data_IF_199183666156
#
_entry.id   IF_199183666156
#
_cell.length_a   1.000
_cell.length_b   1.000
_cell.length_c   1.000
_cell.angle_alpha   90.00
_cell.angle_beta   90.00
_cell.angle_gamma   90.00
#
_symmetry.space_group_name_H-M   'P 1'
#
loop_
_entity.id
_entity.type
_entity.pdbx_description
1 polymer ?
#
# COMPACT_ATOMS: atom_id res chain seq x y z
N UNK A 1 1.27 -14.90 8.48
CA UNK A 1 0.52 -13.82 7.98
C UNK A 1 2.25 -13.11 7.50
N UNK A 2 2.81 -13.25 6.61
CA UNK A 2 3.76 -11.88 6.22
C UNK A 2 3.34 -10.47 6.20
N UNK A 3 2.35 -10.08 5.74
CA UNK A 3 1.95 -8.72 5.79
C UNK A 3 1.18 -8.70 7.00
N UNK A 4 1.42 -7.83 8.02
CA UNK A 4 0.86 -7.56 9.12
C UNK A 4 -0.02 -6.06 9.34
N UNK A 5 -0.98 -5.85 9.55
CA UNK A 5 -1.50 -4.45 9.39
C UNK A 5 -2.51 -4.01 10.83
N UNK A 6 -2.18 -2.63 11.31
CA UNK A 6 -3.41 -2.13 11.75
C UNK A 6 -4.63 -0.64 11.28
N UNK A 7 -5.08 -1.05 11.82
CA UNK A 7 -5.72 0.15 11.61
C UNK A 7 -6.66 0.93 12.71
N UNK A 8 -6.50 2.32 12.44
CA UNK A 8 -6.84 3.33 13.57
C UNK A 8 -7.87 4.00 12.88
N UNK A 9 -9.07 3.59 13.32
CA UNK A 9 -10.38 4.38 12.84
C UNK A 9 -10.45 6.11 13.02
N UNK A 10 -9.47 6.29 14.67
CA UNK A 10 -9.38 8.12 14.71
C UNK A 10 -8.72 8.52 14.19
N UNK A 11 -7.61 8.25 13.89
CA UNK A 11 -6.31 8.64 12.64
C UNK A 11 -7.00 8.28 11.03
N UNK A 12 -7.98 7.71 10.75
CA UNK A 12 -7.81 7.26 9.88
C UNK A 12 -6.63 6.97 8.84
N UNK A 13 -6.02 5.84 9.32
CA UNK A 13 -4.56 5.52 8.99
C UNK A 13 -4.76 4.02 9.32
N UNK A 14 -4.13 3.26 7.62
CA UNK A 14 -3.77 2.25 7.75
C UNK A 14 -2.28 1.94 8.28
N UNK A 15 -1.26 1.21 9.08
CA UNK A 15 -0.50 1.05 8.81
C UNK A 15 0.16 -1.04 8.42
N UNK A 16 0.53 -0.92 7.70
CA UNK A 16 0.62 -2.41 6.79
C UNK A 16 2.67 -2.22 6.94
N UNK A 17 3.01 -3.54 7.31
CA UNK A 17 4.13 -3.65 7.40
C UNK A 17 4.39 -5.44 7.07
N UNK A 18 5.38 -5.46 5.54
CA UNK A 18 5.72 -6.81 5.15
C UNK A 18 6.71 -7.09 5.72
N UNK A 19 7.02 -8.04 6.47
CA UNK A 19 7.95 -8.91 7.25
C UNK A 19 8.78 -9.87 6.71
N UNK A 20 8.04 -10.63 6.41
CA UNK A 20 8.35 -11.83 5.61
C UNK A 20 8.54 -11.89 4.30
N UNK A 21 9.00 -13.01 3.19
CA UNK A 21 8.77 -12.80 1.52
C UNK A 21 6.69 -12.90 1.42
N UNK A 22 6.91 -12.28 0.77
CA UNK A 22 5.23 -11.79 0.61
C UNK A 22 5.20 -12.58 -0.64
N UNK A 23 3.80 -13.57 -0.69
CA UNK A 23 3.05 -13.91 -1.89
C UNK A 23 1.84 -12.97 -2.59
N UNK A 24 1.41 -13.19 -4.06
CA UNK A 24 0.58 -12.67 -4.17
C UNK A 24 -0.84 -12.73 -3.21
N UNK A 25 -1.21 -13.82 -2.95
CA UNK A 25 -2.37 -14.25 -2.38
C UNK A 25 -2.12 -13.29 -0.77
N UNK A 26 -0.91 -13.29 -0.21
CA UNK A 26 -0.66 -12.29 1.19
C UNK A 26 -1.32 -10.57 0.78
N UNK A 27 -1.05 -10.52 0.03
CA UNK A 27 -1.30 -9.11 -0.70
C UNK A 27 -2.70 -8.52 -0.53
N UNK A 28 -3.19 -9.98 -1.38
CA UNK A 28 -4.88 -9.69 -1.51
C UNK A 28 -5.76 -9.92 -0.52
N UNK A 29 -5.16 -10.76 0.72
CA UNK A 29 -5.66 -11.00 1.86
C UNK A 29 -5.38 -9.81 2.34
N UNK A 30 -4.39 -8.91 2.64
CA UNK A 30 -4.40 -7.50 3.08
C UNK A 30 -5.69 -6.72 2.59
N UNK A 31 -5.77 -6.80 1.11
CA UNK A 31 -6.52 -5.43 0.21
C UNK A 31 -8.03 -6.19 1.21
N UNK A 32 -8.23 -7.45 0.92
CA UNK A 32 -9.34 -7.89 1.90
C UNK A 32 -10.00 -7.56 2.85
N UNK A 33 -8.72 -7.54 4.24
CA UNK A 33 -8.88 -7.18 5.38
C UNK A 33 -8.74 -5.89 6.12
N UNK A 34 -8.24 -5.48 4.94
CA UNK A 34 -8.26 -3.41 5.09
C UNK A 34 -9.90 -3.03 4.50
N UNK A 35 -10.65 -3.78 3.65
CA UNK A 35 -11.56 -3.52 2.60
C UNK A 35 -13.10 -3.91 3.54
N UNK A 36 -12.93 -5.07 4.36
CA UNK A 36 -13.46 -5.52 5.68
C UNK A 36 -13.60 -4.98 6.59
N UNK A 37 -13.13 -4.02 6.97
CA UNK A 37 -12.48 -3.02 8.29
C UNK A 37 -13.15 -1.50 7.77
N UNK A 38 -13.65 -1.41 6.62
CA UNK A 38 -13.63 0.24 6.34
C UNK A 38 -12.42 0.69 6.03
N UNK A 39 -11.05 0.26 6.09
CA UNK A 39 -9.89 1.53 5.55
C UNK A 39 -9.62 1.44 4.35
N UNK A 40 -10.17 1.36 3.61
CA UNK A 40 -10.22 1.52 1.45
C UNK A 40 -9.78 2.72 1.94
N UNK A 41 -10.72 3.76 2.63
CA UNK A 41 -10.74 5.34 2.06
C UNK A 41 -9.83 6.01 2.74
N UNK A 42 -9.02 5.11 4.14
CA UNK A 42 -8.04 5.81 4.69
C UNK A 42 -7.04 6.04 4.42
N UNK A 43 -5.87 6.84 4.80
CA UNK A 43 -4.75 6.78 4.27
C UNK A 43 -3.72 5.93 4.74
N UNK A 44 -2.62 5.31 4.05
CA UNK A 44 -1.92 3.84 4.49
C UNK A 44 -0.53 4.26 4.42
N UNK A 45 -0.05 3.51 5.02
CA UNK A 45 1.32 3.46 4.86
C UNK A 45 1.59 2.06 4.61
N UNK A 46 2.51 1.57 3.79
CA UNK A 46 3.05 0.21 3.45
C UNK A 46 4.36 0.27 3.15
N UNK A 47 5.24 -0.41 4.54
CA UNK A 47 6.72 -0.28 4.71
C UNK A 47 6.60 -1.88 4.36
N UNK A 48 7.69 -2.05 3.82
CA UNK A 48 8.56 -3.38 3.15
C UNK A 48 9.79 -3.49 3.69
N UNK A 49 9.97 -4.29 4.67
CA UNK A 49 11.30 -4.55 5.73
C UNK A 49 11.76 -5.22 5.57
N UNK A 50 12.08 -6.50 4.70
CA UNK A 50 12.95 -7.25 4.15
C UNK A 50 12.74 -7.49 2.22
N UNK A 51 13.79 -7.88 1.60
CA UNK A 51 13.43 -8.06 0.28
C UNK A 51 12.64 -9.54 0.01
N UNK A 52 11.54 -8.92 -0.88
CA UNK A 52 10.68 -10.10 -0.69
C UNK A 52 11.45 -11.12 -1.88
N UNK A 53 10.62 -12.27 -1.74
CA UNK A 53 10.81 -12.92 -2.62
C UNK A 53 10.36 -12.37 -4.18
N UNK A 54 11.07 -12.40 -5.02
CA UNK A 54 10.60 -10.73 -5.89
C UNK A 54 9.07 -11.55 -6.68
N UNK A 55 8.36 -10.95 -6.19
CA UNK A 55 6.58 -11.10 -6.96
C UNK A 55 6.65 -10.62 -8.24
N UNK A 56 6.68 -11.62 -9.11
CA UNK A 56 7.18 -10.85 -10.61
C UNK A 56 6.34 -9.51 -11.01
N UNK A 57 6.49 -9.22 -12.37
CA UNK A 57 6.33 -7.79 -12.84
C UNK A 57 4.98 -7.84 -12.89
N UNK A 58 4.33 -9.27 -13.67
CA UNK A 58 3.32 -9.41 -14.40
C UNK A 58 1.98 -9.63 -12.88
N UNK A 59 2.90 -9.85 -11.82
CA UNK A 59 1.64 -9.99 -10.51
C UNK A 59 1.77 -8.58 -9.89
N UNK A 60 2.83 -7.69 -10.17
CA UNK A 60 2.86 -6.54 -9.47
C UNK A 60 2.33 -6.02 -9.86
N UNK A 61 2.15 -5.85 -11.56
CA UNK A 61 1.17 -4.93 -12.13
C UNK A 61 -0.83 -5.68 -12.16
N UNK A 62 -0.41 -6.84 -12.23
CA UNK A 62 -1.91 -7.69 -11.86
C UNK A 62 -2.58 -6.77 -10.25
N UNK A 63 -1.77 -6.97 -9.93
CA UNK A 63 -2.28 -6.15 -7.98
C UNK A 63 -2.25 -4.78 -8.34
N UNK A 64 -1.55 -4.17 -8.82
CA UNK A 64 -1.61 -2.25 -8.60
C UNK A 64 -3.19 -2.16 -9.47
N UNK A 65 -3.41 -3.01 -10.66
CA UNK A 65 -4.87 -3.05 -11.50
C UNK A 65 -5.71 -3.41 -10.47
N UNK A 66 -5.92 -4.98 -9.59
CA UNK A 66 -6.86 -4.68 -8.41
C UNK A 66 -7.25 -3.99 -7.83
N UNK A 67 -6.41 -2.90 -7.27
CA UNK A 67 -6.99 -1.61 -6.28
C UNK A 67 -7.65 -1.00 -7.11
N UNK A 68 -7.51 -0.67 -8.73
CA UNK A 68 -8.75 -0.02 -9.53
C UNK A 68 -10.03 -0.78 -9.32
N UNK A 69 -10.57 -1.80 -9.12
CA UNK A 69 -11.91 -2.18 -8.59
C UNK A 69 -12.17 -1.78 -7.71
N UNK A 70 -11.34 -1.70 -6.28
CA UNK A 70 -11.43 -0.89 -5.36
C UNK A 70 -12.10 0.59 -4.87
N UNK A 71 -11.58 1.17 -5.92
CA UNK A 71 -11.79 2.61 -6.89
C UNK A 71 -12.81 2.49 -7.02
N UNK A 72 -13.44 2.00 -7.76
CA UNK A 72 -14.71 2.14 -8.67
C UNK A 72 -15.98 1.56 -7.30
N UNK A 73 -15.73 0.96 -6.36
CA UNK A 73 -16.54 0.79 -5.54
C UNK A 73 -16.87 2.35 -4.11
N UNK A 74 -15.83 2.84 -4.31
CA UNK A 74 -15.77 3.70 -3.42
C UNK A 74 -14.20 4.62 -3.36
N UNK A 75 -13.90 5.70 -2.34
CA UNK A 75 -12.86 6.41 -2.23
C UNK A 75 -11.92 5.10 -2.15
N UNK A 76 -10.64 5.57 -2.45
CA UNK A 76 -9.09 5.32 -1.72
C UNK A 76 -8.81 6.65 -1.34
N UNK A 77 -7.78 5.98 -0.16
CA UNK A 77 -6.85 6.95 0.56
C UNK A 77 -5.99 7.40 -0.17
N UNK A 78 -4.59 7.96 0.27
CA UNK A 78 -3.47 8.48 0.02
C UNK A 78 -2.85 7.47 0.25
N UNK A 79 -1.24 6.98 -0.52
CA UNK A 79 -0.66 5.87 -0.47
C UNK A 79 0.68 6.21 -0.21
N UNK A 80 1.61 5.89 1.15
CA UNK A 80 2.94 6.01 0.92
C UNK A 80 2.98 4.25 1.28
N UNK A 81 4.45 4.77 0.06
CA UNK A 81 5.02 2.94 0.82
C UNK A 81 6.52 3.28 0.47
N UNK A 82 7.20 2.42 1.45
CA UNK A 82 8.20 2.48 2.20
C UNK A 82 9.36 1.68 1.79
N UNK A 83 10.04 1.55 1.08
CA UNK A 83 10.79 0.53 -0.10
C UNK A 83 12.37 1.13 0.25
N UNK A 84 13.00 0.44 1.63
CA UNK A 84 14.23 0.88 1.82
C UNK A 84 15.85 0.49 0.44
N UNK A 85 15.30 -0.84 0.03
CA UNK A 85 15.95 -1.03 -1.05
C UNK A 85 15.42 -0.63 -2.69
N UNK A 86 16.97 -0.84 -3.60
CA UNK A 86 16.98 -0.33 -4.76
C UNK A 86 15.71 -1.62 -5.22
N UNK A 87 16.42 -3.13 -5.21
CA UNK A 87 14.92 -4.00 -5.55
C UNK A 87 13.70 -3.40 -4.93
N UNK A 88 13.52 -3.39 -4.04
CA UNK A 88 11.74 -2.81 -3.49
C UNK A 88 11.24 -2.09 -3.82
N UNK A 89 12.39 -0.76 -3.87
CA UNK A 89 11.59 0.18 -4.48
C UNK A 89 11.51 0.46 -6.15
N UNK A 90 12.50 -0.26 -7.20
CA UNK A 90 12.03 -0.67 -8.45
C UNK A 90 10.41 -1.77 -8.24
N UNK A 91 10.21 -2.92 -7.36
CA UNK A 91 8.79 -3.13 -7.68
C UNK A 91 7.43 -2.41 -6.97
N UNK A 92 7.98 -1.69 -6.23
CA UNK A 92 6.79 -0.72 -6.00
C UNK A 92 6.57 0.35 -7.23
N UNK A 93 7.87 0.87 -7.64
CA UNK A 93 7.26 1.66 -9.07
C UNK A 93 6.43 0.58 -9.80
N UNK A 94 6.20 -0.49 -10.28
CA UNK A 94 6.17 -1.09 -11.21
C UNK A 94 4.36 -1.51 -10.99
N UNK A 95 4.50 -1.67 -8.99
CA UNK A 95 2.93 -1.46 -8.82
C UNK A 95 2.10 -0.43 -8.67
N UNK A 96 2.77 0.80 -8.68
CA UNK A 96 2.56 2.00 -8.20
C UNK A 96 2.37 2.93 -10.14
N UNK A 97 2.85 2.26 -10.91
CA UNK A 97 2.64 2.47 -12.27
C UNK A 97 1.58 1.96 -12.80
N UNK A 98 0.83 0.56 -12.47
CA UNK A 98 -0.50 0.11 -12.39
C UNK A 98 -2.02 0.22 -11.55
N UNK A 99 -1.50 1.06 -10.73
CA UNK A 99 -2.45 1.45 -9.70
C UNK A 99 -2.43 2.64 -9.72
N UNK A 100 -3.08 3.16 -10.94
CA UNK A 100 -3.33 4.66 -11.42
C UNK A 100 -4.89 5.10 -11.23
N UNK A 101 -5.20 5.13 -9.66
CA UNK A 101 -6.18 6.06 -9.58
C UNK A 101 -6.14 6.99 -8.78
N UNK A 102 -7.47 7.58 -8.94
CA UNK A 102 -7.79 9.05 -8.50
C UNK A 102 -6.98 9.28 -6.91
N UNK A 103 -5.99 9.04 -6.74
CA UNK A 103 -5.35 8.97 -5.21
C UNK A 103 -4.29 9.57 -5.14
N UNK A 104 -3.46 10.34 -4.39
CA UNK A 104 -1.78 10.65 -4.26
C UNK A 104 -1.38 9.25 -3.82
N UNK A 105 -0.44 9.16 -4.43
CA UNK A 105 0.66 7.68 -4.26
C UNK A 105 1.95 8.50 -4.25
N UNK A 106 2.91 7.93 -3.59
CA UNK A 106 4.18 8.03 -3.46
C UNK A 106 5.35 6.84 -2.83
N UNK A 107 6.46 6.81 -3.02
CA UNK A 107 7.00 6.09 -2.54
C UNK A 107 8.45 6.35 -1.74
N UNK A 108 8.82 6.32 -0.63
CA UNK A 108 10.31 6.83 0.21
C UNK A 108 10.95 5.76 0.23
N UNK A 109 12.10 6.06 0.30
CA UNK A 109 13.47 5.18 1.45
C UNK A 109 13.07 5.00 2.96
N UNK A 110 12.48 6.01 3.23
CA UNK A 110 12.62 6.00 5.22
C UNK A 110 10.81 6.39 5.26
N UNK A 111 10.95 5.66 6.37
CA UNK A 111 9.98 5.83 7.08
C UNK A 111 8.69 6.94 7.46
N UNK A 112 10.12 7.59 8.35
CA UNK A 112 9.84 9.45 8.29
C UNK A 112 9.09 10.24 7.27
N UNK A 113 9.80 10.35 6.40
CA UNK A 113 9.43 11.46 5.63
C UNK A 113 7.87 10.70 4.61
N UNK A 114 7.77 9.19 4.60
CA UNK A 114 6.55 8.81 4.00
C UNK A 114 5.40 9.17 5.32
N UNK A 115 5.73 9.11 6.55
CA UNK A 115 4.83 9.88 7.51
C UNK A 115 4.41 11.12 7.83
N UNK A 116 5.38 11.98 7.34
CA UNK A 116 5.16 13.59 7.37
C UNK A 116 4.14 13.94 5.82
N UNK A 117 5.40 13.45 4.77
CA UNK A 117 4.10 13.16 3.66
C UNK A 117 2.67 13.35 3.30
N UNK A 118 2.19 11.57 4.49
CA UNK A 118 0.66 10.93 4.04
C UNK A 118 0.01 12.15 5.66
N UNK A 119 0.59 12.61 6.52
CA UNK A 119 0.05 14.05 7.36
C UNK A 119 -0.37 15.26 6.69
N UNK A 120 0.40 15.43 5.73
CA UNK A 120 0.41 16.66 4.49
C UNK A 120 -0.89 16.23 4.01
N UNK A 121 -1.62 15.18 3.69
CA UNK A 121 -2.35 14.87 2.50
C UNK A 121 -3.79 15.67 3.47
N UNK A 122 -4.28 16.06 2.11
CA UNK A 122 -5.68 16.44 2.12
C UNK A 122 -7.10 15.28 3.14
N UNK A 123 -7.50 15.62 4.37
CA UNK A 123 -8.31 14.60 5.10
C UNK A 123 -9.28 14.54 3.89
N UNK A 124 -9.79 13.68 3.20
CA UNK A 124 -10.95 13.39 2.81
C UNK A 124 -12.73 14.01 3.23
N UNK A 125 -12.97 15.23 2.72
CA UNK A 125 -14.12 15.62 3.28
C UNK A 125 -15.34 14.65 3.18
#
# INVERSE_FOLDING_TARGET
MPVHWTISHPQRLVVAVAKDPVTVADIEQYFAGVTADGGMAYRKIFEITQTPLAISEDNLQALGQRVMFYAQHGQIGPLAIVAASDESYAQALIFAKAAVAKRPLQIFRELHAARQWLDAQPTPS
#
